data_IF_696834752499
#
_entry.id   IF_696834752499
#
_cell.length_a   1.000
_cell.length_b   1.000
_cell.length_c   1.000
_cell.angle_alpha   90.00
_cell.angle_beta   90.00
_cell.angle_gamma   90.00
#
_symmetry.space_group_name_H-M   'P 1'
#
loop_
_entity.id
_entity.type
_entity.pdbx_description
1 polymer ?
#
# COMPACT_ATOMS: atom_id res chain seq x y z
N UNK A 1 -12.59 -2.56 -12.98
CA UNK A 1 -13.42 -3.60 -13.44
C UNK A 1 -14.58 -3.80 -12.57
N UNK A 2 -14.45 -3.63 -10.70
CA UNK A 2 -15.43 -3.90 -10.14
C UNK A 2 -16.48 -2.98 -10.25
N UNK A 3 -16.03 -1.40 -9.73
CA UNK A 3 -17.15 -0.80 -9.89
C UNK A 3 -17.76 -0.69 -11.27
N UNK A 4 -17.13 -0.60 -11.98
CA UNK A 4 -17.77 -1.02 -13.57
C UNK A 4 -18.72 -1.63 -13.89
N UNK A 5 -18.72 -3.18 -13.19
CA UNK A 5 -19.59 -4.02 -13.14
C UNK A 5 -20.53 -3.90 -12.76
N UNK A 6 -20.09 -2.91 -11.44
CA UNK A 6 -21.74 -2.72 -9.92
C UNK A 6 -22.60 -1.77 -11.00
N UNK A 7 -21.74 -0.78 -11.65
CA UNK A 7 -22.70 0.14 -12.39
C UNK A 7 -23.41 -0.08 -13.23
N UNK A 8 -23.28 -0.95 -14.13
CA UNK A 8 -23.61 -1.65 -15.03
C UNK A 8 -25.31 -2.65 -14.62
N UNK A 9 -24.65 -3.28 -13.35
CA UNK A 9 -26.34 -4.02 -12.00
C UNK A 9 -26.78 -2.94 -11.55
N UNK A 10 -26.86 -1.33 -11.98
CA UNK A 10 -27.62 -0.66 -11.58
C UNK A 10 -27.08 -0.04 -10.21
N UNK A 11 -25.99 -0.59 -9.44
CA UNK A 11 -25.71 0.19 -8.18
C UNK A 11 -25.05 1.47 -8.40
N UNK A 12 -25.25 1.87 -7.07
CA UNK A 12 -24.57 3.43 -6.93
C UNK A 12 -23.13 3.05 -6.24
N UNK A 13 -22.13 4.02 -6.83
CA UNK A 13 -20.71 3.66 -6.98
C UNK A 13 -20.22 4.88 -6.73
N UNK A 14 -19.86 4.93 -5.31
CA UNK A 14 -18.85 5.80 -5.19
C UNK A 14 -17.12 5.59 -4.70
N UNK A 15 -16.32 6.31 -5.30
CA UNK A 15 -14.71 6.07 -5.57
C UNK A 15 -14.34 7.40 -4.74
N UNK A 16 -13.46 6.87 -3.79
CA UNK A 16 -12.89 8.16 -2.94
C UNK A 16 -11.49 7.98 -2.63
N UNK A 17 -10.63 8.64 -3.00
CA UNK A 17 -8.72 8.23 -3.08
C UNK A 17 -8.82 10.20 -2.14
N UNK A 18 -7.98 9.90 -0.93
CA UNK A 18 -7.41 10.77 -0.09
C UNK A 18 -6.30 11.40 -1.25
N UNK A 19 -6.07 11.68 -2.48
CA UNK A 19 -5.47 12.65 -3.52
C UNK A 19 -5.96 13.73 -3.67
N UNK A 20 -7.09 13.84 -3.04
CA UNK A 20 -7.78 15.31 -3.09
C UNK A 20 -7.41 15.63 -1.70
N UNK A 21 -6.76 15.33 -0.66
CA UNK A 21 -6.57 15.88 0.36
C UNK A 21 -4.99 15.72 1.16
N UNK A 22 -4.56 16.60 1.52
CA UNK A 22 -3.28 17.10 1.72
C UNK A 22 -2.86 16.83 3.43
N UNK A 23 -2.41 15.67 3.58
CA UNK A 23 -2.59 15.12 5.12
C UNK A 23 -1.63 16.39 5.83
N UNK A 24 -1.19 17.61 5.23
CA UNK A 24 -0.43 18.33 5.80
C UNK A 24 -1.82 20.22 5.99
N UNK A 25 -2.44 19.98 4.57
CA UNK A 25 -3.96 20.42 5.59
C UNK A 25 -4.42 20.21 5.89
N UNK A 26 -4.56 18.46 6.60
CA UNK A 26 -5.70 18.47 8.04
C UNK A 26 -4.50 18.52 8.99
N UNK A 27 -3.20 18.84 8.98
CA UNK A 27 -2.67 19.16 10.16
C UNK A 27 -2.89 20.28 10.37
N UNK A 28 -2.50 21.72 9.35
CA UNK A 28 -2.72 23.08 9.54
C UNK A 28 -4.30 23.55 9.63
N UNK A 29 -5.18 22.47 9.02
CA UNK A 29 -6.52 23.29 9.62
C UNK A 29 -6.76 22.57 11.11
N UNK A 30 -6.37 21.64 11.94
CA UNK A 30 -6.28 21.08 12.87
C UNK A 30 -5.51 21.27 14.09
N UNK A 31 -4.18 22.43 13.88
CA UNK A 31 -3.23 22.63 14.46
C UNK A 31 -3.43 22.80 16.18
N UNK A 32 -4.55 23.01 16.93
CA UNK A 32 -4.70 23.89 18.01
C UNK A 32 -5.22 22.14 19.16
N UNK A 33 -4.85 21.03 18.85
CA UNK A 33 -5.06 20.12 20.26
C UNK A 33 -3.89 19.70 20.58
N UNK A 34 -3.27 19.46 21.95
CA UNK A 34 -2.51 18.94 22.69
C UNK A 34 -3.29 17.85 23.36
N UNK A 35 -4.56 17.28 23.06
CA UNK A 35 -5.35 16.19 23.94
C UNK A 35 -5.01 14.98 22.70
N UNK A 36 -5.22 13.74 23.84
CA UNK A 36 -4.87 12.84 23.37
C UNK A 36 -5.36 11.87 22.40
N UNK A 37 -5.11 11.09 21.54
CA UNK A 37 -5.21 10.32 20.30
C UNK A 37 -6.68 9.78 20.14
N UNK A 38 -7.45 9.26 21.20
CA UNK A 38 -8.51 8.36 21.30
C UNK A 38 -9.49 9.38 20.70
N UNK A 39 -9.71 10.68 21.32
CA UNK A 39 -10.56 12.02 20.85
C UNK A 39 -11.00 12.07 19.67
N UNK A 40 -9.16 12.23 19.27
CA UNK A 40 -8.83 12.72 17.30
C UNK A 40 -9.85 11.32 16.71
N UNK A 41 -9.44 10.22 16.59
CA UNK A 41 -10.08 9.11 16.38
C UNK A 41 -11.37 9.33 15.79
N UNK A 42 -12.20 9.62 17.29
CA UNK A 42 -13.67 9.74 17.10
C UNK A 42 -13.78 10.62 16.33
N UNK A 43 -13.67 11.65 16.44
CA UNK A 43 -13.86 12.79 15.92
C UNK A 43 -13.61 12.72 13.79
N UNK A 44 -12.33 11.94 13.42
CA UNK A 44 -12.43 11.39 12.41
C UNK A 44 -13.92 11.05 11.58
N UNK A 45 -13.46 9.40 12.46
CA UNK A 45 -14.70 8.58 12.36
C UNK A 45 -15.93 9.48 12.43
N UNK A 46 -16.20 10.22 12.90
CA UNK A 46 -17.69 11.20 13.01
C UNK A 46 -17.79 12.05 11.29
N UNK A 47 -16.63 13.01 11.10
CA UNK A 47 -16.60 13.29 9.76
C UNK A 47 -16.34 12.57 8.34
N UNK A 48 -16.07 11.05 8.49
CA UNK A 48 -15.92 10.41 7.82
C UNK A 48 -17.61 10.03 7.54
N UNK A 49 -17.96 8.98 8.26
CA UNK A 49 -19.71 8.65 8.36
C UNK A 49 -20.38 10.43 7.52
N UNK A 50 -19.94 11.18 7.45
CA UNK A 50 -20.74 12.17 7.60
C UNK A 50 -20.48 12.39 6.17
N UNK A 51 -19.26 12.72 6.05
CA UNK A 51 -19.12 12.87 4.82
C UNK A 51 -19.57 11.38 3.47
N UNK A 52 -19.73 10.42 3.71
CA UNK A 52 -19.90 9.55 3.12
C UNK A 52 -21.41 9.53 2.97
N UNK A 53 -22.42 9.25 3.90
CA UNK A 53 -23.59 9.53 3.92
C UNK A 53 -24.12 11.15 3.31
N UNK A 54 -23.55 12.18 3.08
CA UNK A 54 -23.77 13.33 2.40
C UNK A 54 -23.50 12.65 1.04
N UNK A 55 -22.36 12.63 0.59
CA UNK A 55 -21.90 11.53 -0.75
C UNK A 55 -22.92 11.17 -1.42
N UNK A 56 -23.31 9.63 -0.80
CA UNK A 56 -24.26 8.75 -0.89
C UNK A 56 -25.60 9.73 -1.10
N UNK A 57 -25.88 10.24 -0.69
CA UNK A 57 -27.55 10.89 -0.90
C UNK A 57 -27.42 11.94 -1.92
N UNK A 58 -26.06 13.03 -2.18
CA UNK A 58 -26.10 13.66 -3.46
C UNK A 58 -26.19 12.70 -4.56
N UNK A 59 -25.41 11.83 -4.69
CA UNK A 59 -25.33 10.88 -5.79
C UNK A 59 -27.15 9.99 -6.02
N UNK A 60 -27.59 9.69 -5.31
CA UNK A 60 -29.02 8.78 -5.28
C UNK A 60 -30.08 10.07 -5.66
N UNK A 61 -29.95 11.35 -4.95
CA UNK A 61 -30.86 12.95 -5.71
C UNK A 61 -30.19 12.86 -7.33
N UNK A 62 -29.01 12.98 -7.73
CA UNK A 62 -28.79 13.46 -8.89
C UNK A 62 -29.15 12.08 -9.89
N UNK A 63 -28.95 10.84 -9.82
CA UNK A 63 -29.32 9.56 -10.69
C UNK A 63 -30.62 9.56 -10.64
N UNK A 64 -31.58 10.38 -9.57
CA UNK A 64 -32.98 10.76 -9.58
C UNK A 64 -33.89 11.58 -10.95
N UNK A 65 -32.84 12.58 -11.08
CA UNK A 65 -32.30 12.99 -12.48
C UNK A 65 -33.92 14.43 -12.12
N UNK A 66 -33.96 14.52 -10.86
CA UNK A 66 -35.06 15.50 -10.19
C UNK A 66 -36.13 15.09 -10.05
N UNK A 67 -36.35 13.64 -10.40
CA UNK A 67 -37.54 13.29 -9.93
C UNK A 67 -38.23 12.41 -8.57
N UNK A 68 -38.61 12.64 -7.55
CA UNK A 68 -38.33 12.26 -6.33
C UNK A 68 -40.07 12.36 -5.62
N UNK A 69 -40.53 13.18 -6.33
CA UNK A 69 -42.25 12.90 -5.79
C UNK A 69 -42.27 13.08 -4.42
N UNK A 70 -43.45 12.45 -3.95
CA UNK A 70 -43.31 12.44 -2.35
C UNK A 70 -42.69 10.97 -1.95
N UNK A 71 -42.02 11.42 -1.11
CA UNK A 71 -41.19 9.86 -0.54
C UNK A 71 -40.22 10.38 0.11
N UNK A 72 -39.89 8.86 0.50
CA UNK A 72 -37.93 8.62 1.40
C UNK A 72 -36.73 10.06 0.52
N UNK A 73 -36.59 9.36 -0.54
CA UNK A 73 -35.87 10.38 -1.44
C UNK A 73 -35.85 12.16 -1.34
N UNK A 74 -37.44 12.23 -1.93
CA UNK A 74 -37.94 13.39 -1.46
C UNK A 74 -37.33 14.23 -0.47
N UNK A 75 -37.65 12.98 1.09
CA UNK A 75 -36.80 14.28 2.15
C UNK A 75 -35.11 13.77 2.36
N UNK A 76 -34.37 13.09 2.09
CA UNK A 76 -33.34 13.04 1.10
C UNK A 76 -32.67 14.37 0.07
N UNK A 77 -33.68 14.63 -0.46
CA UNK A 77 -33.76 15.79 -1.26
C UNK A 77 -33.93 16.97 -0.88
N UNK A 78 -34.97 17.34 0.02
CA UNK A 78 -35.05 18.63 0.07
C UNK A 78 -33.16 18.59 2.10
N UNK A 79 -33.01 17.79 2.29
CA UNK A 79 -31.86 17.84 3.22
C UNK A 79 -30.31 18.30 2.47
N UNK A 80 -30.23 17.80 1.33
CA UNK A 80 -29.45 18.04 0.31
C UNK A 80 -29.42 19.49 -0.17
N UNK A 81 -30.27 20.06 -0.56
CA UNK A 81 -30.67 20.91 -0.96
C UNK A 81 -30.70 22.31 0.03
N UNK A 82 -31.16 21.91 1.39
CA UNK A 82 -31.22 23.11 2.41
C UNK A 82 -29.78 23.21 2.93
N UNK A 83 -28.44 22.11 2.78
CA UNK A 83 -27.56 22.03 3.97
C UNK A 83 -26.20 21.85 2.79
N UNK A 84 -26.57 21.36 1.43
CA UNK A 84 -25.35 20.98 0.46
C UNK A 84 -25.44 21.60 -0.94
N UNK A 85 -26.32 22.53 -0.99
CA UNK A 85 -26.86 22.77 -2.55
C UNK A 85 -25.53 23.24 -3.09
N UNK A 86 -24.32 24.00 -2.64
CA UNK A 86 -23.12 24.02 -3.10
C UNK A 86 -22.35 22.81 -4.31
N UNK A 87 -22.79 23.11 -5.44
CA UNK A 87 -21.94 21.97 -6.46
C UNK A 87 -21.05 21.55 -6.23
N UNK A 88 -19.99 22.83 -5.70
CA UNK A 88 -18.03 22.33 -5.86
C UNK A 88 -17.70 22.78 -4.47
N UNK A 89 -18.27 22.07 -3.22
CA UNK A 89 -17.25 21.92 -2.22
C UNK A 89 -16.64 20.75 -2.47
N UNK A 90 -15.24 20.75 -2.55
CA UNK A 90 -14.28 19.76 -2.24
C UNK A 90 -14.71 18.67 -1.34
N UNK A 91 -14.98 17.36 -1.50
CA UNK A 91 -14.80 16.12 -0.41
C UNK A 91 -14.32 16.69 0.79
N UNK A 92 -13.03 16.86 0.11
CA UNK A 92 -11.77 17.68 1.46
C UNK A 92 -12.77 18.22 1.77
N UNK A 93 -13.29 19.69 1.90
CA UNK A 93 -13.94 20.92 2.41
C UNK A 93 -15.26 20.97 3.25
N UNK A 94 -15.77 19.19 3.01
CA UNK A 94 -16.83 18.75 3.55
C UNK A 94 -16.50 18.12 4.75
N UNK A 95 -15.56 17.18 4.85
CA UNK A 95 -14.47 16.46 5.81
C UNK A 95 -14.41 17.83 6.93
N UNK A 96 -13.41 19.02 6.54
CA UNK A 96 -12.90 19.64 7.32
C UNK A 96 -13.77 20.74 8.12
N UNK A 97 -14.43 21.26 7.08
CA UNK A 97 -15.66 21.42 7.52
C UNK A 97 -16.27 21.02 8.61
N UNK A 98 -16.69 19.62 8.58
CA UNK A 98 -17.43 19.01 10.06
C UNK A 98 -16.44 18.88 11.08
N UNK A 99 -15.20 18.69 10.59
CA UNK A 99 -14.35 18.84 12.24
C UNK A 99 -14.11 19.59 12.83
N UNK A 100 -14.14 21.03 11.57
CA UNK A 100 -14.45 22.25 12.46
C UNK A 100 -15.79 22.56 13.25
N UNK A 101 -16.53 21.84 13.09
CA UNK A 101 -17.70 22.23 13.61
C UNK A 101 -17.21 21.41 14.61
N UNK A 102 -16.82 20.66 15.28
CA UNK A 102 -16.52 19.69 16.30
C UNK A 102 -15.61 20.58 16.90
N UNK A 103 -14.71 20.75 16.59
CA UNK A 103 -13.84 22.23 17.16
C UNK A 103 -14.16 23.31 17.40
N UNK A 104 -14.88 24.36 16.56
CA UNK A 104 -15.48 25.39 16.99
C UNK A 104 -16.47 25.36 18.31
N UNK A 105 -16.98 23.97 18.89
CA UNK A 105 -17.99 23.88 19.86
C UNK A 105 -16.96 23.90 20.93
N UNK A 106 -15.45 23.25 20.70
CA UNK A 106 -15.09 23.10 22.42
C UNK A 106 -14.35 24.59 22.62
N UNK A 107 -14.00 25.39 21.47
CA UNK A 107 -13.76 26.78 21.70
C UNK A 107 -14.56 27.82 22.28
N UNK A 108 -15.84 27.69 21.68
CA UNK A 108 -16.61 28.97 21.71
C UNK A 108 -17.09 29.36 23.33
N UNK A 109 -17.85 30.71 23.71
CA UNK A 109 -17.93 30.94 24.69
C UNK A 109 -18.68 30.82 25.72
N UNK A 110 -19.66 29.81 25.23
CA UNK A 110 -20.96 28.98 25.69
C UNK A 110 -20.76 28.41 26.99
N UNK A 111 -21.59 27.91 27.86
CA UNK A 111 -21.71 26.89 28.90
C UNK A 111 -21.16 25.83 28.89
N UNK A 112 -20.37 24.93 29.52
CA UNK A 112 -19.86 23.89 29.51
C UNK A 112 -20.75 22.73 29.11
N UNK A 113 -21.89 22.96 29.68
CA UNK A 113 -23.29 22.05 29.70
C UNK A 113 -23.93 21.74 28.18
N UNK A 114 -24.09 22.59 27.67
CA UNK A 114 -24.53 23.61 26.52
C UNK A 114 -23.62 22.57 25.50
N UNK A 115 -22.17 22.60 25.77
CA UNK A 115 -21.20 22.36 24.93
C UNK A 115 -21.12 20.29 24.71
N UNK A 116 -20.89 20.42 25.71
CA UNK A 116 -21.17 18.28 26.03
C UNK A 116 -22.09 18.31 25.18
N UNK A 117 -23.39 18.57 25.32
CA UNK A 117 -24.94 17.66 24.33
C UNK A 117 -24.04 18.31 22.96
N UNK A 118 -23.97 19.39 22.79
CA UNK A 118 -23.53 19.77 21.39
C UNK A 118 -22.67 18.86 20.78
N UNK A 119 -21.80 18.65 21.20
CA UNK A 119 -20.52 17.73 20.82
C UNK A 119 -20.77 16.24 21.04
N UNK A 120 -22.02 16.10 21.73
CA UNK A 120 -22.35 14.76 21.85
C UNK A 120 -23.17 14.60 20.30
N UNK A 121 -24.15 15.37 20.48
CA UNK A 121 -24.66 15.19 19.16
C UNK A 121 -23.97 15.28 17.39
N UNK A 122 -22.80 15.96 16.99
CA UNK A 122 -21.78 16.01 16.68
C UNK A 122 -21.47 14.65 16.32
N UNK A 123 -21.11 13.78 16.98
CA UNK A 123 -20.15 12.67 17.61
C UNK A 123 -21.04 11.70 16.84
N UNK A 124 -22.55 11.68 17.22
CA UNK A 124 -23.62 11.03 16.98
C UNK A 124 -24.30 10.74 15.92
N UNK A 125 -23.68 12.34 15.17
CA UNK A 125 -24.14 12.45 13.91
C UNK A 125 -25.73 12.45 14.10
N UNK A 126 -26.54 13.27 14.45
CA UNK A 126 -27.71 13.43 15.18
C UNK A 126 -29.06 13.70 14.00
N UNK A 127 -28.14 14.76 12.82
CA UNK A 127 -28.57 15.05 11.88
C UNK A 127 -28.90 14.43 10.71
N UNK A 128 -27.67 13.27 10.15
CA UNK A 128 -27.84 11.83 9.57
C UNK A 128 -28.72 11.22 10.16
N UNK A 129 -27.97 10.93 11.35
CA UNK A 129 -29.49 9.54 12.01
C UNK A 129 -30.81 9.88 11.65
N UNK A 130 -31.28 11.12 11.53
CA UNK A 130 -32.77 11.26 11.16
C UNK A 130 -33.19 10.88 9.69
N UNK A 131 -32.08 10.86 9.06
CA UNK A 131 -32.26 10.73 7.65
C UNK A 131 -32.07 8.82 7.45
N UNK A 132 -31.49 8.49 8.32
CA UNK A 132 -31.20 6.90 8.27
C UNK A 132 -32.66 6.06 7.86
N UNK A 133 -33.39 6.29 8.31
CA UNK A 133 -34.78 5.25 7.97
C UNK A 133 -34.97 5.44 6.64
N UNK A 134 -35.12 6.73 5.97
CA UNK A 134 -35.52 7.01 4.40
C UNK A 134 -34.63 6.35 3.79
N UNK A 135 -33.33 6.61 4.12
CA UNK A 135 -31.89 6.32 3.14
C UNK A 135 -32.07 4.59 3.06
N UNK A 136 -32.47 4.00 4.30
CA UNK A 136 -32.76 2.53 3.91
C UNK A 136 -33.35 2.16 2.91
N UNK A 137 -34.79 2.79 3.01
CA UNK A 137 -35.66 2.40 2.33
C UNK A 137 -35.49 2.75 0.96
N UNK A 138 -34.66 3.60 0.32
CA UNK A 138 -33.89 4.24 -0.60
C UNK A 138 -33.01 2.84 -1.08
N UNK A 139 -32.08 2.83 -0.37
CA UNK A 139 -31.37 1.60 -0.81
C UNK A 139 -31.59 0.52 -0.80
N UNK A 140 -32.95 0.38 -0.46
CA UNK A 140 -33.63 -1.09 -0.74
C UNK A 140 -33.89 -1.49 -1.71
N UNK A 141 -34.17 -0.78 -2.91
CA UNK A 141 -34.30 -0.38 -3.93
C UNK A 141 -33.52 0.36 -4.95
N UNK A 142 -32.11 0.57 -4.23
CA UNK A 142 -31.00 1.47 -5.06
C UNK A 142 -29.63 0.92 -4.21
N UNK A 143 -28.88 -0.15 -4.35
CA UNK A 143 -27.88 -0.64 -3.62
C UNK A 143 -26.87 0.47 -3.81
N UNK A 144 -26.00 0.61 -2.82
CA UNK A 144 -24.59 1.43 -2.88
C UNK A 144 -23.53 0.73 -2.58
N UNK A 145 -22.25 0.97 -3.27
CA UNK A 145 -20.93 0.82 -2.51
C UNK A 145 -20.12 1.84 -2.71
N UNK A 146 -19.29 2.24 -1.65
CA UNK A 146 -18.66 2.96 -1.82
C UNK A 146 -16.76 2.32 -1.65
N UNK A 147 -16.27 2.72 -2.72
CA UNK A 147 -14.75 2.63 -2.45
C UNK A 147 -13.89 3.46 -1.86
N UNK A 148 -13.05 3.23 -0.52
CA UNK A 148 -12.48 4.04 -0.80
C UNK A 148 -10.68 3.25 -0.77
N UNK A 149 -9.91 4.18 -1.06
CA UNK A 149 -8.38 3.55 -1.76
C UNK A 149 -7.68 4.76 -1.66
N UNK A 150 -6.31 4.42 -1.41
CA UNK A 150 -5.06 5.29 -1.34
C UNK A 150 -5.06 6.40 -0.01
N UNK A 151 -5.31 5.54 0.95
CA UNK A 151 -4.98 6.05 2.42
C UNK A 151 -3.62 6.21 2.67
N UNK A 152 -2.78 6.25 2.20
CA UNK A 152 -1.42 5.82 2.34
C UNK A 152 -0.69 6.92 1.80
N UNK A 153 -1.07 7.61 1.08
CA UNK A 153 -0.74 9.43 -0.02
C UNK A 153 -0.30 9.96 1.13
N UNK A 154 0.78 10.51 1.26
CA UNK A 154 1.18 11.66 2.10
C UNK A 154 1.71 11.69 3.51
N UNK A 155 0.75 10.09 3.72
CA UNK A 155 1.36 9.75 5.18
C UNK A 155 2.87 9.92 5.93
N UNK A 156 2.66 10.93 7.17
CA UNK A 156 3.87 10.98 7.84
C UNK A 156 4.11 9.99 9.22
N UNK A 157 3.55 9.56 9.14
CA UNK A 157 3.04 8.38 10.52
C UNK A 157 3.10 9.39 11.96
N UNK A 158 2.52 10.96 11.74
CA UNK A 158 1.66 11.76 12.07
C UNK A 158 0.60 11.11 13.30
N UNK A 159 0.53 11.80 14.95
CA UNK A 159 -1.03 11.22 15.51
C UNK A 159 -2.09 12.00 14.45
N UNK A 160 -2.15 12.48 13.36
CA UNK A 160 -3.21 13.03 12.96
C UNK A 160 -3.80 12.32 12.04
N UNK A 161 -2.65 11.30 11.02
CA UNK A 161 -2.56 10.99 10.04
C UNK A 161 -2.89 9.49 10.53
N UNK A 162 -2.61 8.66 11.74
CA UNK A 162 -2.72 7.68 12.28
C UNK A 162 -4.28 7.54 12.83
N UNK A 163 -5.22 8.51 13.45
CA UNK A 163 -6.03 8.94 13.82
C UNK A 163 -7.13 9.01 12.22
N UNK A 164 -6.71 9.72 11.38
CA UNK A 164 -7.76 10.19 10.42
C UNK A 164 -7.71 8.55 9.54
N UNK A 165 -6.86 7.45 9.47
CA UNK A 165 -6.80 6.44 9.00
C UNK A 165 -7.62 5.60 9.80
N UNK A 166 -7.50 5.30 11.37
CA UNK A 166 -8.36 4.39 12.04
C UNK A 166 -10.11 5.07 12.30
N UNK A 167 -10.08 6.17 12.21
CA UNK A 167 -11.28 7.06 11.93
C UNK A 167 -11.98 6.48 10.99
N UNK A 168 -11.41 6.39 9.36
CA UNK A 168 -12.19 5.36 8.52
C UNK A 168 -12.72 4.15 8.55
N UNK A 169 -11.28 3.52 9.29
CA UNK A 169 -11.39 2.12 9.58
C UNK A 169 -13.25 1.96 10.64
N UNK A 170 -13.37 2.76 11.65
CA UNK A 170 -14.63 2.88 12.86
C UNK A 170 -15.54 3.14 11.81
N UNK A 171 -15.26 4.08 10.90
CA UNK A 171 -16.47 4.28 9.88
C UNK A 171 -17.04 3.42 9.11
N UNK A 172 -16.36 2.99 8.44
CA UNK A 172 -16.58 1.55 7.60
C UNK A 172 -17.08 0.64 8.66
N UNK A 173 -16.39 -0.05 9.27
CA UNK A 173 -17.22 -0.92 10.19
C UNK A 173 -18.69 -0.48 10.90
N UNK A 174 -18.73 0.80 11.28
CA UNK A 174 -19.94 0.96 11.90
C UNK A 174 -20.94 1.19 10.60
N UNK A 175 -20.95 1.45 9.45
CA UNK A 175 -21.61 1.38 8.00
C UNK A 175 -21.95 0.34 7.72
N UNK A 176 -21.27 -0.53 7.81
CA UNK A 176 -21.26 -2.18 7.06
C UNK A 176 -21.99 -2.18 7.59
N UNK A 177 -22.23 -2.56 9.02
CA UNK A 177 -23.24 -2.89 10.64
C UNK A 177 -24.07 -3.35 10.13
N UNK A 178 -24.56 -1.56 9.80
CA UNK A 178 -25.89 -0.60 10.03
C UNK A 178 -26.86 -1.65 9.05
N UNK A 179 -26.11 -1.72 7.45
CA UNK A 179 -27.06 -1.94 6.44
C UNK A 179 -26.52 -3.52 5.24
N UNK A 180 -27.48 -4.31 4.47
CA UNK A 180 -26.65 -5.06 4.20
C UNK A 180 -26.58 -4.50 2.42
N UNK A 181 -27.47 -3.04 2.12
CA UNK A 181 -27.79 -2.64 1.24
C UNK A 181 -26.77 -1.35 0.52
N UNK A 182 -25.91 -0.93 1.92
CA UNK A 182 -24.66 -0.19 2.11
C UNK A 182 -23.03 -0.84 2.00
N UNK A 183 -22.74 -0.90 1.20
CA UNK A 183 -21.31 -1.64 1.32
C UNK A 183 -19.99 -0.40 1.58
N UNK A 184 -19.26 -0.18 1.96
CA UNK A 184 -18.21 0.38 2.18
C UNK A 184 -16.94 -0.59 2.03
N UNK A 185 -15.74 -0.25 1.00
CA UNK A 185 -14.78 -0.95 1.18
C UNK A 185 -13.81 -0.05 0.95
N UNK A 186 -12.68 -0.44 2.12
CA UNK A 186 -11.72 0.29 2.31
C UNK A 186 -10.63 -0.70 2.06
N UNK A 187 -9.49 -0.07 1.03
CA UNK A 187 -8.11 -0.65 0.60
C UNK A 187 -7.05 0.38 1.56
N UNK A 188 -6.18 -0.68 2.00
CA UNK A 188 -5.08 0.30 3.00
C UNK A 188 -3.79 -1.06 2.68
N UNK A 189 -2.49 -0.17 2.76
CA UNK A 189 -1.42 -0.60 2.16
C UNK A 189 -0.88 -1.79 3.92
N UNK A 190 -0.10 -2.86 3.94
CA UNK A 190 -0.27 -3.78 4.80
C UNK A 190 0.62 -3.25 6.04
N UNK A 191 1.64 -2.89 5.30
CA UNK A 191 2.92 -1.86 6.61
C UNK A 191 2.00 -0.73 7.23
N UNK A 192 1.42 0.04 6.98
CA UNK A 192 0.29 1.05 7.49
C UNK A 192 -0.77 0.32 7.95
N UNK A 193 -1.44 -0.62 8.40
CA UNK A 193 -2.35 -0.97 9.30
C UNK A 193 -1.59 -1.73 9.89
N UNK A 194 -0.23 -2.04 9.84
CA UNK A 194 0.34 -2.82 10.70
C UNK A 194 1.23 -1.89 12.03
N UNK A 195 1.15 -0.25 11.30
CA UNK A 195 1.77 0.65 12.34
C UNK A 195 0.81 1.34 12.62
N UNK A 196 -0.48 1.15 12.70
CA UNK A 196 -1.77 2.11 13.79
C UNK A 196 -2.27 0.98 14.48
N UNK A 197 -1.76 1.11 16.02
CA UNK A 197 -2.23 0.25 17.46
C UNK A 197 -3.89 0.25 17.32
N UNK A 198 -3.92 1.44 17.13
CA UNK A 198 -6.09 1.72 16.91
C UNK A 198 -6.42 0.65 16.05
N UNK A 199 -5.94 0.11 15.48
CA UNK A 199 -6.80 -0.86 14.23
C UNK A 199 -6.35 -2.13 14.72
N UNK A 200 -5.43 -2.21 15.35
CA UNK A 200 -5.37 -3.49 15.91
C UNK A 200 -6.51 -4.37 16.99
N UNK A 201 -6.87 -3.06 17.85
CA UNK A 201 -7.81 -3.38 18.93
C UNK A 201 -9.11 -3.57 18.06
N UNK A 202 -9.73 -2.63 17.43
CA UNK A 202 -10.85 -2.93 16.49
C UNK A 202 -10.82 -4.20 15.96
N UNK A 203 -9.89 -4.52 14.53
CA UNK A 203 -9.40 -5.59 14.35
C UNK A 203 -9.75 -7.06 14.66
N UNK A 204 -9.37 -7.05 15.85
CA UNK A 204 -9.04 -8.53 16.61
C UNK A 204 -10.87 -8.92 16.52
N UNK A 205 -11.99 -7.96 16.49
CA UNK A 205 -13.39 -8.51 16.37
C UNK A 205 -14.16 -8.10 15.02
N UNK A 206 -12.81 -7.55 13.72
CA UNK A 206 -13.57 -7.64 12.87
C UNK A 206 -12.65 -8.39 12.10
N UNK A 207 -11.81 -9.07 12.68
CA UNK A 207 -10.91 -10.22 11.87
C UNK A 207 -11.87 -10.91 10.07
N UNK A 208 -13.17 -11.29 10.72
CA UNK A 208 -13.63 -12.23 9.24
C UNK A 208 -14.41 -10.96 8.30
N UNK A 209 -13.91 -9.88 8.50
CA UNK A 209 -14.05 -8.99 7.31
C UNK A 209 -13.32 -8.02 7.02
N UNK A 210 -12.10 -8.48 7.32
CA UNK A 210 -10.69 -8.03 6.88
C UNK A 210 -10.06 -9.66 5.77
N UNK A 211 -10.09 -8.71 4.61
CA UNK A 211 -9.04 -9.60 3.74
C UNK A 211 -7.77 -9.07 2.96
N UNK A 212 -6.70 -9.79 3.36
CA UNK A 212 -4.98 -10.08 3.17
C UNK A 212 -4.85 -10.11 1.85
N UNK A 213 -4.81 -9.08 1.29
CA UNK A 213 -4.20 -9.47 -0.65
C UNK A 213 -2.91 -10.04 -0.62
N UNK A 214 -2.69 -11.52 -0.89
CA UNK A 214 -1.46 -11.98 -1.14
C UNK A 214 -0.99 -12.88 -2.63
N UNK A 215 0.41 -12.41 -3.28
CA UNK A 215 0.55 -12.97 -4.27
C UNK A 215 1.49 -14.35 -4.11
N UNK A 216 1.55 -15.22 -4.98
CA UNK A 216 2.21 -16.36 -4.98
C UNK A 216 3.06 -16.39 -6.30
N UNK A 217 3.54 -17.30 -6.82
CA UNK A 217 4.40 -17.92 -7.77
C UNK A 217 3.53 -18.10 -9.12
N UNK A 218 2.53 -19.31 -8.33
CA UNK A 218 1.20 -20.26 -9.64
C UNK A 218 0.57 -18.45 -10.08
N UNK A 219 -0.18 -17.60 -8.69
CA UNK A 219 -0.63 -16.51 -9.36
C UNK A 219 -0.23 -15.71 -10.43
N UNK A 220 1.34 -15.45 -10.10
CA UNK A 220 1.71 -14.46 -10.95
C UNK A 220 2.23 -14.92 -12.21
N UNK A 221 1.95 -16.43 -12.37
CA UNK A 221 1.76 -17.15 -13.57
C UNK A 221 0.87 -17.42 -14.40
N UNK A 222 -0.34 -17.26 -13.79
CA UNK A 222 -1.79 -17.19 -14.14
C UNK A 222 -1.80 -15.58 -14.69
N UNK A 223 -1.57 -14.40 -14.05
CA UNK A 223 -1.88 -13.24 -14.33
C UNK A 223 -1.13 -12.95 -15.27
N UNK A 224 0.25 -13.44 -15.65
CA UNK A 224 1.09 -12.93 -16.85
C UNK A 224 0.67 -13.48 -17.94
N UNK A 225 0.23 -15.09 -17.54
CA UNK A 225 -0.05 -15.62 -19.16
C UNK A 225 -1.52 -15.37 -19.64
N UNK A 226 -2.14 -14.85 -18.81
CA UNK A 226 -3.75 -13.77 -19.42
C UNK A 226 -3.25 -12.64 -19.90
N UNK A 227 -2.18 -11.72 -19.59
CA UNK A 227 -1.81 -10.70 -20.58
C UNK A 227 -0.89 -11.63 -21.86
N UNK A 228 -0.01 -12.43 -21.74
CA UNK A 228 0.72 -12.61 -23.01
C UNK A 228 -0.37 -13.39 -23.93
N UNK A 229 -1.50 -13.98 -23.80
CA UNK A 229 -2.45 -14.29 -24.14
C UNK A 229 -3.20 -13.51 -24.51
N UNK A 230 -4.05 -12.43 -23.94
CA UNK A 230 -4.50 -11.14 -24.45
C UNK A 230 -3.60 -10.34 -25.51
N UNK A 231 -1.98 -10.18 -25.24
CA UNK A 231 -1.07 -9.42 -26.21
C UNK A 231 -0.93 -10.21 -27.82
N UNK A 232 -0.71 -11.17 -27.42
CA UNK A 232 -0.57 -12.25 -28.96
C UNK A 232 -1.13 -13.49 -28.98
N UNK A 233 -2.28 -13.07 -30.21
CA UNK A 233 -2.93 -14.18 -31.05
C UNK A 233 -2.65 -15.33 -30.51
N UNK A 234 -1.17 -16.02 -30.87
CA UNK A 234 -0.85 -16.80 -31.32
C UNK A 234 -0.62 -17.46 -29.98
N UNK A 235 -1.14 -17.22 -28.79
CA UNK A 235 -0.51 -17.68 -27.48
C UNK A 235 -1.69 -18.62 -27.17
N UNK A 236 -3.30 -18.14 -27.49
CA UNK A 236 -4.31 -18.31 -26.71
C UNK A 236 -4.72 -19.48 -26.82
N UNK A 237 -4.55 -20.36 -28.00
CA UNK A 237 -4.65 -21.55 -28.05
C UNK A 237 -3.83 -22.61 -27.12
N UNK A 238 -2.58 -22.24 -26.66
CA UNK A 238 -1.88 -23.33 -25.74
C UNK A 238 -2.34 -23.51 -24.77
N UNK A 239 -2.64 -24.55 -24.45
CA UNK A 239 -2.97 -25.35 -23.28
C UNK A 239 -2.92 -24.88 -21.61
N UNK A 240 -1.51 -25.23 -21.17
CA UNK A 240 -0.51 -25.23 -20.57
C UNK A 240 0.09 -23.99 -20.27
N UNK A 241 0.21 -23.00 -19.04
CA UNK A 241 0.91 -22.30 -18.99
C UNK A 241 2.15 -22.11 -18.82
N UNK A 242 2.77 -23.04 -18.41
CA UNK A 242 4.52 -23.43 -18.80
C UNK A 242 4.86 -23.40 -20.55
N UNK A 243 3.54 -23.84 -21.17
CA UNK A 243 3.98 -23.66 -22.52
C UNK A 243 3.74 -22.56 -22.81
N UNK A 244 3.42 -21.42 -22.55
CA UNK A 244 2.93 -20.16 -23.25
C UNK A 244 4.06 -19.37 -22.83
N UNK A 245 4.37 -19.44 -21.44
CA UNK A 245 5.65 -19.48 -20.86
C UNK A 245 6.73 -19.18 -21.38
N UNK A 246 7.22 -21.07 -22.07
CA UNK A 246 8.07 -20.92 -22.50
C UNK A 246 8.26 -20.47 -24.39
N UNK A 247 6.97 -19.96 -25.06
CA UNK A 247 7.20 -19.74 -26.13
C UNK A 247 7.26 -18.41 -26.00
N UNK A 248 7.73 -17.36 -25.12
CA UNK A 248 8.41 -15.93 -25.12
C UNK A 248 9.57 -16.28 -24.36
N UNK A 249 9.39 -16.83 -22.87
CA UNK A 249 11.58 -16.99 -22.38
C UNK A 249 11.85 -18.62 -22.20
N UNK A 250 13.25 -18.51 -21.79
CA UNK A 250 13.37 -19.90 -22.36
C UNK A 250 13.03 -20.07 -20.67
N UNK A 251 13.00 -21.76 -20.60
CA UNK A 251 11.94 -22.52 -19.54
C UNK A 251 13.08 -22.04 -18.49
N UNK A 252 14.65 -22.71 -18.59
CA UNK A 252 16.09 -22.77 -17.63
C UNK A 252 17.16 -21.81 -18.41
N UNK A 253 17.38 -21.28 -17.56
CA UNK A 253 18.11 -19.81 -17.55
C UNK A 253 19.91 -21.01 -18.11
N UNK A 254 20.91 -20.30 -18.30
CA UNK A 254 22.61 -21.07 -18.30
C UNK A 254 22.56 -20.43 -16.89
N UNK A 255 22.85 -19.23 -16.47
CA UNK A 255 23.07 -18.93 -15.25
C UNK A 255 22.33 -19.64 -14.04
N UNK A 256 23.40 -20.23 -13.01
CA UNK A 256 22.89 -20.97 -12.51
C UNK A 256 22.17 -22.28 -12.32
N UNK A 257 21.75 -22.48 -13.78
CA UNK A 257 20.23 -23.72 -13.94
C UNK A 257 18.64 -23.20 -13.87
N UNK A 258 18.48 -22.04 -13.22
CA UNK A 258 17.20 -21.62 -12.66
C UNK A 258 16.38 -21.64 -13.51
N UNK A 259 15.22 -21.94 -13.25
CA UNK A 259 13.74 -21.66 -14.31
C UNK A 259 13.54 -19.83 -14.64
N UNK A 260 13.58 -19.80 -15.81
CA UNK A 260 13.74 -18.30 -15.82
C UNK A 260 12.50 -17.25 -15.03
N UNK A 261 11.48 -18.33 -14.76
CA UNK A 261 10.27 -17.34 -14.78
C UNK A 261 9.74 -17.24 -13.16
N UNK A 262 11.12 -18.11 -12.29
CA UNK A 262 11.28 -17.63 -11.11
C UNK A 262 12.33 -16.59 -10.72
N UNK A 263 13.33 -16.59 -11.66
CA UNK A 263 14.66 -15.38 -12.08
C UNK A 263 13.89 -14.26 -11.99
N UNK A 264 13.15 -14.08 -12.65
CA UNK A 264 12.05 -12.91 -12.97
C UNK A 264 11.21 -12.50 -11.90
N UNK A 265 10.30 -13.49 -11.33
CA UNK A 265 9.32 -13.22 -9.91
C UNK A 265 10.17 -12.33 -8.71
N UNK A 266 11.85 -13.41 -8.89
CA UNK A 266 12.38 -13.19 -7.80
C UNK A 266 13.15 -11.28 -7.56
N UNK A 267 13.02 -10.69 -8.65
CA UNK A 267 13.50 -9.63 -8.91
C UNK A 267 11.90 -8.61 -8.40
N UNK A 268 10.66 -8.97 -8.36
CA UNK A 268 9.75 -7.70 -7.87
C UNK A 268 8.90 -7.99 -6.88
N UNK A 269 9.63 -8.52 -6.18
CA UNK A 269 9.02 -8.32 -4.37
C UNK A 269 7.52 -9.26 -4.14
N UNK A 270 7.15 -10.00 -5.60
CA UNK A 270 6.16 -10.51 -6.19
C UNK A 270 5.26 -9.87 -6.17
N UNK A 271 5.24 -8.34 -6.45
CA UNK A 271 4.39 -7.33 -6.72
C UNK A 271 3.99 -7.38 -8.21
N UNK A 272 2.46 -7.71 -8.63
CA UNK A 272 2.32 -8.31 -9.63
C UNK A 272 2.50 -7.05 -11.11
N UNK A 273 2.20 -6.11 -10.70
CA UNK A 273 2.50 -4.50 -11.65
C UNK A 273 3.97 -4.50 -12.08
N UNK A 274 4.70 -5.06 -11.05
CA UNK A 274 6.54 -5.20 -11.21
C UNK A 274 6.95 -6.25 -11.95
N UNK A 275 6.40 -7.19 -12.30
CA UNK A 275 6.09 -8.11 -12.55
C UNK A 275 6.19 -8.02 -13.82
N UNK A 276 4.63 -7.52 -14.39
CA UNK A 276 4.14 -7.50 -15.68
C UNK A 276 5.32 -6.14 -16.53
N UNK A 277 5.74 -5.00 -15.89
CA UNK A 277 6.37 -4.71 -16.14
C UNK A 277 7.90 -5.20 -16.45
N UNK A 278 8.41 -5.57 -15.39
CA UNK A 278 9.69 -6.03 -16.12
C UNK A 278 9.70 -7.76 -16.98
N UNK A 279 8.68 -7.97 -17.44
CA UNK A 279 8.23 -9.08 -18.23
C UNK A 279 7.89 -7.91 -19.77
N UNK A 280 7.51 -7.26 -19.61
CA UNK A 280 7.06 -5.94 -20.84
C UNK A 280 9.02 -5.42 -21.27
N UNK A 281 9.53 -4.83 -20.41
CA UNK A 281 11.03 -4.14 -20.77
C UNK A 281 11.91 -5.02 -21.28
N UNK A 282 11.58 -6.41 -20.99
CA UNK A 282 12.60 -7.75 -21.51
C UNK A 282 11.94 -7.63 -23.03
N UNK A 283 10.81 -7.84 -23.40
CA UNK A 283 10.03 -8.45 -24.66
C UNK A 283 10.32 -6.90 -25.59
N UNK A 284 10.39 -5.54 -25.04
CA UNK A 284 10.45 -4.24 -25.20
C UNK A 284 12.04 -4.18 -26.14
N UNK A 285 12.42 -4.40 -25.33
CA UNK A 285 14.05 -4.39 -25.25
C UNK A 285 14.86 -5.62 -26.78
N UNK A 286 14.03 -6.61 -26.66
CA UNK A 286 13.90 -8.49 -27.39
C UNK A 286 13.74 -7.53 -28.79
N UNK A 287 12.51 -6.88 -28.84
CA UNK A 287 11.74 -6.20 -30.24
C UNK A 287 12.61 -5.34 -30.72
N UNK A 288 13.39 -4.73 -29.44
CA UNK A 288 14.41 -2.96 -30.33
C UNK A 288 15.52 -3.48 -30.70
N UNK A 289 16.01 -4.87 -30.35
CA UNK A 289 17.06 -5.68 -30.76
C UNK A 289 16.99 -6.44 -31.79
N UNK A 290 15.94 -6.91 -32.53
CA UNK A 290 15.23 -7.48 -33.26
C UNK A 290 15.59 -9.43 -33.26
N UNK A 291 16.08 -9.50 -31.86
CA UNK A 291 15.74 -10.99 -30.81
C UNK A 291 14.44 -11.81 -31.15
N UNK A 292 14.28 -12.76 -31.81
CA UNK A 292 13.55 -13.72 -31.40
C UNK A 292 13.22 -14.21 -29.96
N UNK A 293 12.04 -14.53 -29.90
CA UNK A 293 11.68 -15.79 -28.80
C UNK A 293 11.82 -17.17 -29.27
N UNK A 294 12.21 -18.05 -27.74
CA UNK A 294 12.04 -18.07 -26.44
C UNK A 294 13.50 -17.02 -25.89
N UNK A 295 13.47 -15.90 -25.41
CA UNK A 295 14.01 -15.20 -24.54
C UNK A 295 14.96 -15.67 -23.40
N UNK A 296 16.39 -15.06 -23.87
CA UNK A 296 17.31 -16.05 -22.90
C UNK A 296 17.69 -14.65 -21.71
N UNK A 297 19.17 -15.60 -20.80
CA UNK A 297 19.49 -15.06 -20.16
C UNK A 297 20.29 -13.51 -20.14
N UNK A 298 20.75 -13.23 -21.63
CA UNK A 298 21.48 -12.16 -22.11
C UNK A 298 20.36 -11.25 -22.42
N UNK A 299 19.34 -11.51 -23.02
CA UNK A 299 18.43 -10.93 -23.15
C UNK A 299 17.54 -10.03 -21.63
N UNK A 300 17.37 -11.20 -21.02
CA UNK A 300 16.85 -10.47 -19.84
C UNK A 300 17.93 -9.72 -18.87
N UNK A 301 18.72 -9.93 -18.93
CA UNK A 301 20.02 -8.62 -18.42
C UNK A 301 20.28 -7.79 -18.99
N UNK A 302 19.91 -7.34 -19.93
CA UNK A 302 20.47 -6.19 -21.05
C UNK A 302 19.10 -5.16 -20.48
N UNK A 303 17.75 -5.78 -20.13
CA UNK A 303 17.24 -4.93 -19.85
C UNK A 303 16.58 -4.73 -17.90
N UNK A 304 17.26 -5.57 -17.33
CA UNK A 304 17.28 -5.30 -16.11
C UNK A 304 17.81 -4.83 -15.30
N UNK A 305 19.37 -4.00 -15.76
CA UNK A 305 19.73 -2.34 -15.20
C UNK A 305 18.77 -1.47 -15.27
N UNK A 306 18.28 -1.02 -16.55
CA UNK A 306 16.92 0.29 -16.66
C UNK A 306 15.97 -0.67 -15.51
N UNK A 307 15.53 -1.24 -15.07
CA UNK A 307 14.54 -1.70 -14.67
C UNK A 307 14.59 -1.40 -13.28
N UNK A 308 16.32 -2.33 -12.55
CA UNK A 308 16.76 -2.19 -11.56
C UNK A 308 16.29 -0.70 -10.72
N UNK A 309 16.96 0.44 -11.80
CA UNK A 309 17.73 1.44 -11.57
C UNK A 309 16.03 2.43 -11.23
N UNK A 310 15.23 2.16 -12.33
CA UNK A 310 13.99 2.99 -12.14
C UNK A 310 13.28 2.59 -10.69
N UNK A 311 13.22 0.95 -10.65
CA UNK A 311 12.63 0.52 -9.37
C UNK A 311 13.13 0.87 -7.70
N UNK A 312 14.46 0.78 -8.21
CA UNK A 312 15.10 1.79 -6.63
C UNK A 312 14.70 2.89 -6.78
N UNK A 313 14.64 3.60 -7.56
CA UNK A 313 14.58 5.23 -7.41
C UNK A 313 12.64 5.08 -6.95
N UNK A 314 12.15 4.13 -8.00
CA UNK A 314 10.40 4.51 -7.49
C UNK A 314 10.07 3.83 -5.72
N UNK A 315 10.69 3.25 -5.43
CA UNK A 315 10.88 2.15 -3.93
C UNK A 315 11.21 3.99 -3.21
N UNK A 316 12.53 4.49 -3.26
CA UNK A 316 12.83 5.53 -2.67
C UNK A 316 11.68 6.35 -2.48
N UNK A 317 10.91 6.75 -3.74
CA UNK A 317 10.15 7.89 -3.86
C UNK A 317 8.75 7.66 -3.02
N UNK A 318 8.02 6.09 -3.01
CA UNK A 318 7.03 5.57 -2.37
C UNK A 318 7.52 6.07 -1.13
N UNK A 319 8.48 5.99 0.07
CA UNK A 319 8.64 6.34 1.26
C UNK A 319 9.03 7.63 1.73
N UNK A 320 9.18 8.33 0.10
CA UNK A 320 9.87 10.10 0.75
C UNK A 320 9.31 10.80 1.52
N UNK A 321 8.11 10.42 2.31
CA UNK A 321 7.44 11.40 3.36
C UNK A 321 7.88 10.87 5.06
N UNK A 322 8.00 9.57 4.52
CA UNK A 322 8.64 8.87 5.87
C UNK A 322 10.12 8.91 6.11
N UNK A 323 10.67 8.47 4.73
CA UNK A 323 11.93 8.34 5.11
C UNK A 323 12.74 9.19 3.71
N UNK A 324 12.62 10.58 3.87
CA UNK A 324 13.31 11.45 3.12
C UNK A 324 14.59 11.50 3.23
N UNK A 325 15.19 11.07 1.73
CA UNK A 325 16.59 10.75 1.38
C UNK A 325 17.22 9.38 1.79
N UNK A 326 15.75 8.20 1.56
CA UNK A 326 15.77 6.81 1.30
C UNK A 326 16.99 6.28 0.47
N UNK A 327 16.84 7.10 -0.90
CA UNK A 327 17.84 6.55 -1.89
C UNK A 327 19.16 6.72 -1.69
N UNK A 328 19.51 8.06 -0.98
CA UNK A 328 21.22 8.02 -1.02
C UNK A 328 21.64 6.58 0.01
N UNK A 329 20.59 6.70 1.43
CA UNK A 329 21.01 5.21 2.17
C UNK A 329 20.97 4.01 1.38
N UNK A 330 20.23 3.93 -0.09
CA UNK A 330 20.55 2.65 -0.59
C UNK A 330 21.69 2.77 -1.71
N UNK A 331 22.44 4.12 -1.45
CA UNK A 331 23.62 4.37 -2.87
C UNK A 331 24.61 3.91 -1.85
N UNK A 332 24.85 3.94 -0.45
CA UNK A 332 25.70 3.42 0.74
C UNK A 332 26.36 2.17 0.35
N UNK A 333 25.41 1.03 -0.16
CA UNK A 333 25.30 0.32 -0.42
C UNK A 333 26.36 -0.94 -1.98
N UNK A 334 26.15 0.91 -2.85
CA UNK A 334 26.91 0.59 -4.21
C UNK A 334 28.39 -0.10 -3.72
N UNK A 335 28.29 -1.37 -5.01
CA UNK A 335 29.45 -2.03 -5.17
C UNK A 335 30.17 -3.15 -4.17
N UNK A 336 29.15 -2.97 -2.48
CA UNK A 336 29.05 -3.69 -1.53
C UNK A 336 29.12 -5.94 -2.09
N UNK A 337 29.09 -6.43 -1.45
CA UNK A 337 29.30 -8.08 -0.94
C UNK A 337 27.05 -8.00 -1.40
N UNK A 338 26.27 -8.58 -1.48
CA UNK A 338 24.81 -8.54 -1.73
C UNK A 338 24.73 -9.71 -0.40
N UNK A 339 25.87 -10.30 0.08
CA UNK A 339 25.26 -10.91 1.28
C UNK A 339 26.02 -10.45 2.43
N UNK A 340 25.42 -9.91 3.44
CA UNK A 340 25.96 -9.41 4.34
C UNK A 340 25.75 -10.21 5.91
N UNK A 341 26.48 -10.20 6.45
CA UNK A 341 26.55 -10.66 7.83
C UNK A 341 25.86 -9.43 8.89
N UNK A 342 25.58 -9.67 9.92
CA UNK A 342 24.92 -8.98 10.59
C UNK A 342 25.92 -7.70 11.23
N UNK A 343 27.03 -7.79 11.57
CA UNK A 343 28.04 -7.20 11.76
C UNK A 343 28.65 -5.89 10.98
N UNK A 344 28.59 -6.61 9.53
CA UNK A 344 28.84 -5.66 8.38
C UNK A 344 27.57 -4.83 7.74
N UNK A 345 26.69 -4.91 8.26
CA UNK A 345 25.70 -4.26 7.63
C UNK A 345 25.59 -2.94 8.84
N UNK A 346 25.56 -3.68 10.26
CA UNK A 346 25.12 -2.64 11.07
C UNK A 346 26.41 -1.43 10.56
N UNK A 347 27.78 -1.96 10.57
CA UNK A 347 28.83 -1.16 10.29
C UNK A 347 28.32 -0.16 8.97
N UNK A 348 27.56 -0.75 7.78
CA UNK A 348 27.09 0.08 6.82
C UNK A 348 26.37 0.96 7.30
N UNK A 349 25.13 0.93 8.08
CA UNK A 349 24.21 1.31 8.44
C UNK A 349 25.04 2.34 9.51
N UNK A 350 25.70 2.51 10.05
CA UNK A 350 26.17 3.48 10.79
C UNK A 350 27.63 4.43 10.58
N UNK A 351 27.87 3.95 9.64
CA UNK A 351 28.66 5.10 8.27
C UNK A 351 27.36 5.77 7.54
N UNK A 352 26.51 5.19 7.17
CA UNK A 352 25.49 6.06 6.49
C UNK A 352 24.64 7.08 7.61
N UNK A 353 24.05 6.79 9.37
CA UNK A 353 24.15 7.81 10.04
C UNK A 353 24.93 8.68 10.08
N UNK A 354 26.15 8.84 10.43
CA UNK A 354 27.63 9.74 10.52
C UNK A 354 27.10 10.28 9.54
N UNK A 355 27.55 9.71 8.25
CA UNK A 355 27.19 10.48 7.39
C UNK A 355 26.72 11.87 6.88
N UNK A 356 25.32 11.23 7.32
CA UNK A 356 24.05 11.90 7.49
C UNK A 356 24.10 13.31 8.76
N UNK A 357 24.63 13.20 9.57
CA UNK A 357 24.67 13.68 10.92
C UNK A 357 25.65 15.07 10.24
N UNK A 358 26.46 14.81 9.09
CA UNK A 358 27.83 15.89 8.81
C UNK A 358 27.65 16.83 7.40
N UNK A 359 26.51 16.23 6.81
CA UNK A 359 25.88 16.66 5.53
C UNK A 359 24.48 17.23 6.22
N UNK A 360 24.62 18.83 5.98
CA UNK A 360 23.84 19.67 6.14
C UNK A 360 22.73 20.03 5.32
N UNK A 361 22.57 18.82 3.99
CA UNK A 361 21.69 18.95 2.91
C UNK A 361 20.85 17.21 3.06
N UNK A 362 19.27 17.31 3.88
CA UNK A 362 18.53 15.96 2.62
C UNK A 362 18.17 15.09 3.05
N UNK A 363 18.90 14.46 4.70
CA UNK A 363 18.53 13.68 4.87
C UNK A 363 17.50 14.15 6.22
N UNK A 364 16.67 14.35 6.48
CA UNK A 364 15.38 14.94 7.33
C UNK A 364 15.41 14.37 9.12
N UNK A 365 16.29 14.60 9.35
CA UNK A 365 16.50 14.54 10.77
C UNK A 365 15.87 12.74 11.43
N UNK A 366 15.44 12.13 10.31
CA UNK A 366 15.06 10.55 11.35
C UNK A 366 15.99 9.77 11.16
N UNK A 367 17.36 9.78 10.25
CA UNK A 367 18.43 8.89 10.17
C UNK A 367 19.62 9.21 11.22
N UNK A 368 19.38 10.45 11.81
CA UNK A 368 20.14 10.92 13.15
C UNK A 368 19.99 10.37 14.12
N UNK A 369 18.47 9.98 14.24
CA UNK A 369 17.99 10.13 15.26
C UNK A 369 18.03 8.06 15.67
N UNK A 370 18.58 7.26 14.75
CA UNK A 370 18.20 6.26 14.77
C UNK A 370 19.63 5.33 15.01
N UNK A 371 19.35 3.84 15.99
CA UNK A 371 20.68 3.56 16.13
C UNK A 371 20.60 2.38 14.75
N UNK A 372 21.80 1.76 14.22
CA UNK A 372 21.76 0.76 13.25
C UNK A 372 20.66 -0.46 12.94
N UNK A 373 20.20 -0.84 13.91
CA UNK A 373 19.06 -1.90 14.25
C UNK A 373 17.71 -1.18 13.49
N UNK A 374 17.45 0.28 13.94
CA UNK A 374 16.36 0.83 13.62
C UNK A 374 16.43 0.92 12.00
N UNK A 375 17.97 1.36 11.47
CA UNK A 375 18.07 1.86 9.74
C UNK A 375 17.63 -0.07 9.29
N UNK A 376 18.09 -1.11 9.91
CA UNK A 376 18.14 -1.96 9.62
C UNK A 376 17.01 -2.50 9.69
N UNK A 377 15.92 -2.40 10.31
CA UNK A 377 13.94 -2.66 10.17
C UNK A 377 13.50 -1.82 9.02
N UNK A 378 13.74 -0.37 8.98
CA UNK A 378 13.20 0.06 7.72
C UNK A 378 13.72 -0.47 6.47
N UNK A 379 15.31 -0.78 6.16
CA UNK A 379 15.64 -1.58 5.24
C UNK A 379 14.66 -2.70 4.73
N UNK A 380 14.75 -3.58 5.98
CA UNK A 380 13.50 -4.69 5.57
C UNK A 380 12.15 -4.34 5.40
N UNK A 381 11.99 -3.32 6.04
CA UNK A 381 10.27 -3.07 5.47
C UNK A 381 9.99 -2.42 4.71
N UNK A 382 10.97 -1.61 3.90
CA UNK A 382 11.02 -1.00 2.12
C UNK A 382 11.03 -2.15 1.21
N UNK A 383 11.50 -3.66 1.54
CA UNK A 383 11.87 -4.66 0.91
C UNK A 383 13.21 -4.72 0.22
N UNK A 384 14.14 -3.61 0.87
CA UNK A 384 15.78 -3.42 0.10
C UNK A 384 16.69 -4.99 0.73
N UNK A 385 16.40 -5.22 1.74
CA UNK A 385 16.85 -6.49 2.44
C UNK A 385 15.78 -7.49 2.81
N UNK A 386 16.64 -8.95 2.33
CA UNK A 386 16.25 -9.99 2.71
C UNK A 386 16.87 -10.98 4.06
N UNK A 387 16.22 -11.71 4.63
CA UNK A 387 16.68 -12.04 5.69
C UNK A 387 16.69 -13.67 6.09
N UNK A 388 18.09 -14.24 6.68
CA UNK A 388 17.61 -15.68 6.66
C UNK A 388 17.07 -16.30 7.15
N UNK A 389 16.42 -17.11 6.91
CA UNK A 389 14.81 -17.94 8.20
C UNK A 389 16.03 -18.79 8.73
N UNK A 390 15.54 -18.48 9.78
CA UNK A 390 16.35 -19.26 11.20
C UNK A 390 15.19 -20.81 11.33
N UNK A 391 15.82 -21.97 11.88
CA UNK A 391 15.02 -23.15 12.22
C UNK A 391 12.77 -23.27 12.42
N UNK A 392 12.27 -23.93 12.01
CA UNK A 392 11.06 -23.48 12.10
C UNK A 392 9.91 -22.87 10.90
N UNK A 393 10.48 -21.52 10.61
CA UNK A 393 10.00 -20.88 9.33
C UNK A 393 10.57 -21.14 8.21
N UNK A 394 10.89 -22.67 8.43
CA UNK A 394 11.20 -23.52 7.04
C UNK A 394 9.78 -24.27 6.59
N UNK A 395 9.14 -23.80 7.08
CA UNK A 395 7.04 -23.95 6.39
C UNK A 395 6.62 -23.64 5.62
N UNK A 396 6.81 -21.97 5.52
CA UNK A 396 6.72 -21.11 4.85
C UNK A 396 7.60 -20.86 3.30
N UNK A 397 8.45 -21.77 3.27
CA UNK A 397 9.42 -21.20 2.04
C UNK A 397 8.33 -21.59 1.07
N UNK A 398 7.88 -20.56 0.34
CA UNK A 398 7.69 -20.73 -1.16
C UNK A 398 8.54 -20.61 -2.36
N UNK A 399 10.14 -20.08 -2.53
CA UNK A 399 10.92 -19.78 -3.30
C UNK A 399 12.19 -21.02 -3.50
N UNK A 400 12.00 -21.67 -2.41
CA UNK A 400 13.21 -22.58 -1.65
C UNK A 400 14.33 -21.55 -1.58
N UNK A 401 14.67 -20.41 -1.36
CA UNK A 401 15.73 -19.15 -0.81
C UNK A 401 15.42 -19.57 0.15
N UNK A 402 16.81 -19.30 1.11
CA UNK A 402 17.04 -19.25 2.35
C UNK A 402 16.85 -18.22 3.31
N UNK A 403 16.50 -16.87 2.08
CA UNK A 403 16.20 -15.59 2.49
C UNK A 403 15.06 -15.34 2.40
N UNK A 404 14.31 -14.77 3.31
CA UNK A 404 12.50 -14.15 2.85
C UNK A 404 12.43 -12.65 3.26
N UNK A 405 12.13 -11.78 2.37
CA UNK A 405 11.73 -10.89 2.84
C UNK A 405 10.28 -10.37 3.33
N UNK A 406 10.21 -9.23 3.92
CA UNK A 406 9.18 -8.43 4.41
C UNK A 406 7.87 -8.90 3.69
N UNK A 407 7.43 -9.12 2.56
CA UNK A 407 6.70 -9.34 1.77
C UNK A 407 6.12 -10.64 2.15
N UNK A 408 7.02 -11.88 2.38
CA UNK A 408 7.27 -13.30 2.73
C UNK A 408 6.83 -13.64 4.05
N UNK A 409 6.90 -12.62 5.03
CA UNK A 409 6.80 -13.20 6.29
C UNK A 409 6.40 -11.87 6.92
N UNK A 410 5.42 -11.45 7.71
CA UNK A 410 5.07 -10.34 8.71
C UNK A 410 6.16 -9.97 9.85
N UNK A 411 6.24 -11.42 10.74
CA UNK A 411 7.02 -10.82 11.98
C UNK A 411 8.60 -11.97 12.19
N UNK A 412 9.26 -11.25 11.73
CA UNK A 412 10.72 -11.61 11.77
C UNK A 412 11.41 -10.79 12.65
N UNK A 413 11.99 -11.47 14.00
CA UNK A 413 12.54 -10.43 14.56
C UNK A 413 14.17 -10.55 14.16
N UNK A 414 14.15 -9.66 13.40
CA UNK A 414 15.42 -9.35 13.01
C UNK A 414 16.77 -9.54 14.25
N UNK A 415 16.76 -9.11 15.22
CA UNK A 415 17.98 -8.86 16.37
C UNK A 415 18.50 -10.27 16.08
N UNK A 416 17.80 -11.55 16.37
CA UNK A 416 18.35 -13.04 15.98
C UNK A 416 18.85 -13.02 14.81
N UNK A 417 18.50 -12.41 13.47
CA UNK A 417 18.99 -13.08 12.28
C UNK A 417 20.62 -12.20 12.10
N UNK A 418 21.85 -13.10 11.41
CA UNK A 418 23.21 -12.68 11.30
C UNK A 418 23.28 -12.49 10.39
N UNK A 419 22.14 -13.00 9.11
CA UNK A 419 22.30 -12.96 7.76
C UNK A 419 21.51 -12.31 6.85
N UNK A 420 22.12 -11.34 6.16
CA UNK A 420 20.84 -10.76 5.50
C UNK A 420 21.43 -10.53 3.85
N UNK A 421 20.31 -9.99 3.07
CA UNK A 421 20.85 -10.24 1.46
C UNK A 421 20.18 -9.26 0.96
N UNK A 422 21.28 -8.38 0.40
CA UNK A 422 20.38 -7.31 -0.51
C UNK A 422 19.37 -8.04 -1.82
N UNK A 423 17.89 -7.20 -1.73
CA UNK A 423 17.52 -8.07 -2.71
C UNK A 423 17.72 -7.84 -4.20
N UNK A 424 17.18 -8.98 -4.46
CA UNK A 424 17.70 -9.03 -6.09
C UNK A 424 17.45 -7.92 -6.92
N UNK A 425 16.74 -7.05 -7.14
CA UNK A 425 15.86 -5.93 -7.50
C UNK A 425 16.65 -4.60 -7.61
N UNK A 426 17.39 -4.46 -6.25
CA UNK A 426 18.66 -3.18 -6.39
C UNK A 426 19.98 -3.54 -7.09
N UNK A 427 19.82 -4.97 -7.18
CA UNK A 427 21.30 -5.47 -7.17
C UNK A 427 22.17 -4.64 -8.53
N UNK A 428 21.48 -5.03 -9.75
CA UNK A 428 22.46 -4.42 -10.74
C UNK A 428 22.67 -3.02 -10.76
N UNK A 429 21.55 -2.46 -10.57
CA UNK A 429 21.51 -0.52 -10.30
C UNK A 429 22.58 -0.28 -9.31
N UNK A 430 22.70 -1.06 -8.09
CA UNK A 430 24.01 -1.05 -7.71
C UNK A 430 25.49 -1.11 -7.27
N UNK A 431 25.65 -2.14 -8.49
CA UNK A 431 26.37 -2.63 -8.91
C UNK A 431 27.07 -3.67 -8.00
N UNK A 432 26.26 -4.12 -6.67
CA UNK A 432 26.39 -5.29 -5.71
C UNK A 432 26.84 -6.62 -6.29
N UNK A 433 28.29 -7.20 -5.56
CA UNK A 433 28.41 -8.18 -5.49
C UNK A 433 28.28 -10.05 -5.52
N UNK A 434 28.49 -10.89 -5.73
CA UNK A 434 28.62 -12.19 -5.36
C UNK A 434 30.09 -12.52 -4.46
N UNK A 435 29.94 -12.62 -3.30
CA UNK A 435 30.87 -13.48 -2.29
C UNK A 435 31.81 -14.19 -3.19
N UNK A 436 33.17 -13.51 -2.81
CA UNK A 436 33.89 -14.60 -3.40
C UNK A 436 34.34 -15.96 -3.06
N UNK A 437 33.33 -17.39 -3.89
CA UNK A 437 33.79 -18.65 -2.90
C UNK A 437 35.26 -18.27 -2.98
N UNK A 438 35.17 -19.11 -0.84
CA UNK A 438 35.98 -19.67 -0.78
C UNK A 438 36.37 -20.90 -1.25
N UNK A 439 36.70 -21.75 -2.48
CA UNK A 439 37.13 -22.61 -2.89
C UNK A 439 38.11 -23.20 -1.78
N UNK A 440 38.36 -24.55 -0.84
CA UNK A 440 39.46 -24.88 -0.69
C UNK A 440 40.35 -25.28 -1.70
N UNK A 441 41.23 -25.12 -1.90
CA UNK A 441 42.22 -26.00 -2.69
C UNK A 441 42.51 -26.85 -2.49
N UNK A 442 41.76 -27.70 -2.96
CA UNK A 442 42.19 -29.25 -2.58
C UNK A 442 43.60 -29.45 -3.08
N UNK A 443 44.90 -29.65 -2.35
CA UNK A 443 45.94 -29.71 -2.80
C UNK A 443 46.12 -31.01 -3.44
N UNK A 444 46.32 -31.04 -4.79
CA UNK A 444 47.20 -32.38 -5.09
C UNK A 444 48.19 -32.49 -4.50
N UNK A 445 47.81 -34.09 -3.36
CA UNK A 445 49.43 -34.72 -3.16
C UNK A 445 49.76 -35.12 -4.61
N UNK A 446 50.87 -34.90 -4.87
CA UNK A 446 51.37 -35.89 -5.75
C UNK A 446 52.07 -36.70 -4.88
N UNK A 447 51.95 -38.15 -5.20
CA UNK A 447 52.03 -39.32 -4.92
C UNK A 447 53.59 -38.97 -6.23
N UNK A 448 54.69 -38.89 -5.41
CA UNK A 448 56.13 -39.95 -5.67
C UNK A 448 57.11 -39.17 -4.83
#
# INVERSE_FOLDING_TARGET
MLASGLRKRGAVVIELAPEDYSYEMLSAALASEDQGSWAKVGAYAAAWKYLIYVLLMKELVAKSGGKYGRGPLAKIARYVRDNHSSSDISKLSALIGYLKRIEGVKIGPAEASFRTRELEKLYKLDEINALLPELKQVLAQQPAVIFVDELDRGWDASEDAQAFVAGMFQACMAMNSQSTDLTVYMSLRQELYDNIPALYDDAQKFRDVIETISWNEAGLMELIVARLRHSSPTLRDLPLNDAVWSSVFVETLTYRKSRSFNYLVDRTLYRPREFIQLCGDVIEEATSAGLAAPLDYQTITSAEYAYSEARTKDIASEYRFQYPGLLEVFEQFRGSVHLLDRESLEFTCLEAITQAEDSSVGVDGWLSSLEPEGLIQILWEVGFLRARALGGIKAERRSGSSYLGSHQVNRLNLDLIRNFQIHQMFRSYLGTREPKSTTPTVGQARAD
#
